data_IF_219479641017
#
_entry.id   IF_219479641017
#
_cell.length_a   1.000
_cell.length_b   1.000
_cell.length_c   1.000
_cell.angle_alpha   90.00
_cell.angle_beta   90.00
_cell.angle_gamma   90.00
#
_symmetry.space_group_name_H-M   'P 1'
#
loop_
_entity.id
_entity.type
_entity.pdbx_description
1 polymer ?
#
# COMPACT_ATOMS: atom_id res chain seq x y z
N UNK A 1 4.21 29.42 36.77
CA UNK A 1 3.41 29.30 35.59
C UNK A 1 3.81 29.78 34.59
N UNK A 2 3.89 31.06 34.35
CA UNK A 2 4.32 31.41 32.74
C UNK A 2 5.41 30.53 32.11
N UNK A 3 6.43 30.56 32.67
CA UNK A 3 7.64 30.11 32.28
C UNK A 3 7.80 28.63 31.81
N UNK A 4 6.43 27.95 32.32
CA UNK A 4 6.39 26.12 32.03
C UNK A 4 6.20 26.10 30.40
N UNK A 5 5.08 26.56 30.03
CA UNK A 5 4.51 27.09 29.03
C UNK A 5 4.97 27.50 27.58
N UNK A 6 6.21 28.03 27.93
CA UNK A 6 7.12 28.70 26.78
C UNK A 6 8.28 27.48 26.67
N UNK A 7 8.36 27.25 27.43
CA UNK A 7 9.48 25.67 27.26
C UNK A 7 8.85 24.48 26.51
N UNK A 8 7.94 24.56 27.08
CA UNK A 8 6.41 23.43 26.60
C UNK A 8 6.31 23.61 24.53
N UNK A 9 5.92 25.00 25.05
CA UNK A 9 5.72 25.70 23.53
C UNK A 9 6.59 25.03 22.34
N UNK A 10 8.27 25.42 22.88
CA UNK A 10 9.39 25.59 22.03
C UNK A 10 9.90 24.57 21.93
N UNK A 11 9.71 23.19 23.02
CA UNK A 11 9.75 22.21 23.00
C UNK A 11 8.92 20.91 21.43
N UNK A 12 7.53 21.62 21.84
CA UNK A 12 6.95 20.87 20.78
C UNK A 12 7.00 21.64 19.24
N UNK A 13 7.43 22.62 18.89
CA UNK A 13 7.87 23.54 17.67
C UNK A 13 9.21 22.65 17.27
N UNK A 14 9.96 22.02 18.25
CA UNK A 14 11.23 21.69 17.68
C UNK A 14 10.68 20.36 17.71
N UNK A 15 9.76 19.83 18.16
CA UNK A 15 9.86 18.36 18.02
C UNK A 15 9.05 17.97 16.30
N UNK A 16 8.08 19.15 16.43
CA UNK A 16 6.98 19.15 15.02
C UNK A 16 8.01 19.27 13.34
N UNK A 17 9.54 20.14 14.03
CA UNK A 17 10.49 20.64 12.59
C UNK A 17 11.30 19.55 12.56
N UNK A 18 11.58 18.89 13.74
CA UNK A 18 12.55 17.71 13.59
C UNK A 18 11.53 16.38 12.68
N UNK A 19 10.51 15.95 13.10
CA UNK A 19 9.57 14.83 12.51
C UNK A 19 9.36 15.04 11.14
N UNK A 20 9.37 16.52 10.40
CA UNK A 20 8.98 17.27 9.19
C UNK A 20 10.50 16.84 8.71
N UNK A 21 11.52 17.49 9.43
CA UNK A 21 13.03 16.90 8.65
C UNK A 21 13.30 15.59 8.33
N UNK A 22 12.81 14.58 9.31
CA UNK A 22 12.88 13.14 9.19
C UNK A 22 12.43 12.56 7.99
N UNK A 23 11.21 13.46 8.04
CA UNK A 23 10.08 12.47 7.01
C UNK A 23 10.74 12.90 5.42
N UNK A 24 11.43 14.23 5.30
CA UNK A 24 11.69 14.63 4.07
C UNK A 24 13.21 14.32 3.67
N UNK A 25 13.78 13.67 4.95
CA UNK A 25 15.13 13.20 4.49
C UNK A 25 14.49 11.53 4.06
N UNK A 26 13.44 11.30 4.70
CA UNK A 26 13.55 9.67 4.30
C UNK A 26 12.92 9.35 3.31
N UNK A 27 12.13 10.50 2.67
CA UNK A 27 11.68 11.00 1.58
C UNK A 27 12.82 10.68 0.07
N UNK A 28 13.59 11.77 0.27
CA UNK A 28 14.76 11.77 -0.56
C UNK A 28 15.60 10.72 -0.70
N UNK A 29 15.76 9.83 0.39
CA UNK A 29 16.37 8.69 0.11
C UNK A 29 15.91 7.31 -0.39
N UNK A 30 14.58 7.40 0.08
CA UNK A 30 13.72 6.69 -1.07
C UNK A 30 13.32 6.90 -2.89
N UNK A 31 13.61 8.32 -2.68
CA UNK A 31 13.39 8.99 -4.28
C UNK A 31 14.85 8.37 -4.87
N UNK A 32 16.36 9.03 -4.60
CA UNK A 32 17.05 8.64 -4.56
C UNK A 32 17.22 7.17 -5.19
N UNK A 33 16.85 5.93 -4.25
CA UNK A 33 17.04 4.29 -4.83
C UNK A 33 16.06 4.04 -5.72
N UNK A 34 14.63 4.70 -5.93
CA UNK A 34 14.01 4.72 -7.00
C UNK A 34 13.66 4.91 -8.12
N UNK A 35 14.64 6.18 -8.07
CA UNK A 35 14.81 7.22 -9.26
C UNK A 35 13.38 7.63 -9.48
N UNK A 36 12.56 7.95 -8.25
CA UNK A 36 11.36 8.57 -8.07
C UNK A 36 11.87 10.45 -7.44
N UNK A 37 10.62 11.55 -7.85
CA UNK A 37 11.06 12.52 -6.99
C UNK A 37 10.68 12.41 -5.51
N UNK A 38 10.48 13.19 -4.46
CA UNK A 38 10.69 13.40 -3.04
C UNK A 38 9.83 13.57 -2.82
N UNK A 39 8.91 14.14 -3.96
CA UNK A 39 7.22 14.03 -3.55
C UNK A 39 6.52 12.84 -3.97
N UNK A 40 7.03 11.96 -5.09
CA UNK A 40 6.62 11.01 -5.43
C UNK A 40 6.69 9.83 -4.04
N UNK A 41 8.20 9.70 -3.69
CA UNK A 41 8.31 8.88 -2.86
C UNK A 41 7.67 9.33 -1.27
N UNK A 42 7.21 10.21 -0.72
CA UNK A 42 6.32 10.99 0.08
C UNK A 42 4.97 10.15 0.01
N UNK A 43 4.27 9.82 -1.15
CA UNK A 43 3.04 10.36 -1.66
C UNK A 43 2.89 8.47 -1.70
N UNK A 44 4.24 7.88 -2.06
CA UNK A 44 4.25 6.02 -2.02
C UNK A 44 4.35 5.81 -0.67
N UNK A 45 5.13 6.39 0.50
CA UNK A 45 5.00 6.09 1.67
C UNK A 45 3.84 6.35 2.83
N UNK A 46 3.02 6.87 1.92
CA UNK A 46 1.93 7.58 2.52
C UNK A 46 0.59 6.60 2.45
N UNK A 47 0.71 5.98 1.13
CA UNK A 47 0.13 5.03 0.36
C UNK A 47 0.73 3.62 1.45
N UNK A 48 1.29 3.22 1.17
CA UNK A 48 2.24 2.33 2.50
C UNK A 48 1.78 2.25 3.66
N UNK A 49 1.42 3.40 4.42
CA UNK A 49 0.99 3.74 5.57
C UNK A 49 -0.82 3.35 5.83
N UNK A 50 -1.03 4.22 4.64
CA UNK A 50 -2.85 4.07 4.94
C UNK A 50 -3.36 2.43 4.00
N UNK A 51 -2.62 1.57 3.32
CA UNK A 51 -2.96 -0.02 3.13
C UNK A 51 -2.48 -0.68 3.74
N UNK A 52 -1.53 -0.54 4.78
CA UNK A 52 -0.96 -1.22 5.70
C UNK A 52 0.11 -2.38 4.87
N UNK A 53 0.32 -2.47 3.71
CA UNK A 53 1.57 -3.06 2.73
C UNK A 53 2.01 -2.53 2.28
N UNK A 54 3.89 -2.60 1.85
CA UNK A 54 4.38 -1.84 1.08
C UNK A 54 4.08 -2.34 -0.35
N UNK A 55 4.42 -1.68 -1.68
CA UNK A 55 4.59 -1.89 -2.62
C UNK A 55 5.83 -3.25 -2.99
N UNK A 56 6.88 -3.06 -1.92
CA UNK A 56 7.92 -4.10 -2.84
C UNK A 56 6.81 -5.37 -2.13
N UNK A 57 6.74 -5.24 -0.99
CA UNK A 57 5.88 -6.65 -0.38
C UNK A 57 4.70 -7.22 -1.44
N UNK A 58 3.89 -6.62 -1.85
CA UNK A 58 2.78 -6.79 -3.01
C UNK A 58 3.58 -6.97 -4.47
N UNK A 59 4.79 -6.21 -4.89
CA UNK A 59 5.20 -6.91 -6.12
C UNK A 59 6.12 -8.43 -5.99
N UNK A 60 6.36 -8.90 -4.40
CA UNK A 60 6.65 -10.48 -3.94
C UNK A 60 5.53 -11.52 -4.00
N UNK A 61 4.33 -10.70 -3.41
CA UNK A 61 3.09 -11.66 -3.30
C UNK A 61 2.52 -12.07 -4.75
N UNK A 62 3.00 -10.91 -5.44
CA UNK A 62 2.07 -10.98 -6.99
C UNK A 62 3.45 -11.91 -7.45
N UNK A 63 4.24 -11.75 -7.53
CA UNK A 63 5.95 -12.08 -8.25
C UNK A 63 5.76 -11.32 -9.59
N UNK A 64 6.18 -9.93 -9.23
CA UNK A 64 6.33 -9.03 -10.78
C UNK A 64 7.40 -8.25 -10.15
N UNK A 65 8.16 -8.18 -11.35
CA UNK A 65 9.21 -7.39 -11.43
C UNK A 65 8.86 -5.83 -12.28
N UNK A 66 9.54 -5.09 -11.63
CA UNK A 66 9.97 -3.89 -12.69
C UNK A 66 10.54 -3.70 -13.83
N UNK A 67 10.01 -3.14 -14.58
CA UNK A 67 8.97 -2.40 -14.54
C UNK A 67 7.46 -2.88 -14.78
N UNK A 68 6.33 -2.28 -13.93
CA UNK A 68 5.30 -3.22 -13.84
C UNK A 68 4.19 -3.59 -15.25
N UNK A 69 3.80 -4.14 -15.01
CA UNK A 69 2.88 -4.56 -16.56
C UNK A 69 1.72 -4.80 -15.84
N UNK A 70 0.40 -4.50 -15.99
CA UNK A 70 -1.08 -4.27 -15.91
C UNK A 70 -1.29 -6.15 -16.08
N UNK A 71 -0.94 -6.25 -17.46
CA UNK A 71 -1.22 -7.44 -17.70
C UNK A 71 -0.94 -8.58 -17.05
N UNK A 72 0.72 -8.25 -16.61
CA UNK A 72 1.46 -9.67 -15.73
C UNK A 72 0.49 -9.69 -14.56
N UNK A 73 -0.03 -8.08 -13.72
CA UNK A 73 -0.28 -8.12 -12.85
C UNK A 73 -1.72 -9.35 -12.58
N UNK A 74 -2.71 -8.45 -13.66
CA UNK A 74 -4.03 -9.74 -13.16
C UNK A 74 -3.61 -10.95 -13.88
N UNK A 75 -3.28 -11.32 -14.41
CA UNK A 75 -2.82 -12.68 -14.91
C UNK A 75 -2.06 -13.36 -13.63
N UNK A 76 -1.42 -13.07 -12.48
CA UNK A 76 -0.66 -13.62 -11.41
C UNK A 76 -1.48 -13.50 -10.25
N UNK A 77 -2.52 -11.93 -10.27
CA UNK A 77 -3.51 -12.39 -9.23
C UNK A 77 -4.64 -13.02 -9.24
N UNK A 78 -4.92 -13.35 -10.81
CA UNK A 78 -6.20 -14.12 -10.79
C UNK A 78 -5.86 -15.64 -10.35
N UNK A 79 -4.31 -16.04 -11.19
CA UNK A 79 -4.06 -17.38 -10.65
C UNK A 79 -3.55 -17.54 -9.27
N UNK A 80 -3.38 -17.03 -8.48
CA UNK A 80 -3.40 -16.76 -7.29
C UNK A 80 -4.33 -16.81 -6.54
N UNK A 81 -5.91 -15.92 -6.40
CA UNK A 81 -6.53 -15.63 -6.24
C UNK A 81 -7.13 -17.45 -5.98
N UNK A 82 -7.37 -17.67 -7.17
CA UNK A 82 -8.25 -18.81 -7.61
C UNK A 82 -7.62 -19.75 -7.11
N UNK A 83 -5.84 -20.29 -6.85
CA UNK A 83 -5.67 -21.34 -6.38
C UNK A 83 -5.84 -21.26 -4.59
N UNK A 84 -5.94 -20.28 -4.06
CA UNK A 84 -5.82 -20.01 -2.57
C UNK A 84 -7.46 -19.88 -2.04
N UNK A 85 -8.37 -19.95 -3.09
CA UNK A 85 -9.95 -20.12 -2.69
C UNK A 85 -9.89 -21.28 -1.56
N UNK A 86 -10.64 -20.50 -0.73
CA UNK A 86 -11.00 -21.14 0.60
C UNK A 86 -11.98 -22.26 0.39
N UNK A 87 -12.94 -22.14 -0.86
CA UNK A 87 -13.75 -23.12 -1.19
C UNK A 87 -13.21 -24.14 -1.38
N UNK A 88 -12.02 -23.82 -2.37
CA UNK A 88 -10.76 -25.08 -2.76
C UNK A 88 -9.94 -25.67 -2.05
N UNK A 89 -9.86 -25.65 -0.75
CA UNK A 89 -8.77 -25.79 0.78
C UNK A 89 -7.76 -24.89 0.75
N UNK A 90 -7.83 -23.67 -0.10
CA UNK A 90 -7.37 -22.68 0.36
C UNK A 90 -7.05 -21.44 1.42
N UNK A 91 -6.55 -21.14 1.60
CA UNK A 91 -6.49 -20.13 3.09
C UNK A 91 -7.16 -18.56 2.57
N UNK A 92 -8.02 -18.22 4.00
CA UNK A 92 -8.34 -16.91 3.65
C UNK A 92 -7.54 -15.91 3.84
N UNK A 93 -6.58 -16.43 4.80
CA UNK A 93 -5.52 -15.24 4.98
C UNK A 93 -4.78 -15.01 3.76
N UNK A 94 -3.97 -16.26 3.22
CA UNK A 94 -3.16 -15.67 1.35
C UNK A 94 -4.35 -15.05 0.91
N UNK A 95 -5.01 -15.54 0.53
CA UNK A 95 -6.63 -14.81 -0.20
C UNK A 95 -6.82 -13.33 0.31
N UNK A 96 -6.50 -12.69 1.03
CA UNK A 96 -6.64 -11.84 1.66
C UNK A 96 -5.15 -11.17 1.12
N UNK A 97 -4.00 -11.59 1.66
CA UNK A 97 -2.99 -11.02 1.31
C UNK A 97 -2.57 -10.47 -0.15
N UNK A 98 -3.16 -11.48 -0.75
CA UNK A 98 -3.34 -11.32 -2.48
C UNK A 98 -3.81 -10.24 -3.01
N UNK A 99 -5.38 -10.40 -2.42
CA UNK A 99 -6.17 -8.82 -2.88
C UNK A 99 -5.21 -7.84 -2.43
N UNK A 100 -5.05 -8.30 -0.54
CA UNK A 100 -4.19 -6.77 -0.44
C UNK A 100 -2.78 -6.23 -1.74
N UNK A 101 -2.07 -7.31 -1.73
CA UNK A 101 -1.38 -6.69 -2.41
C UNK A 101 -1.25 -6.26 -4.19
N UNK A 102 -2.93 -6.55 -4.72
CA UNK A 102 -3.37 -6.32 -5.53
C UNK A 102 -3.39 -4.81 -5.75
N UNK A 103 -4.52 -4.51 -4.71
CA UNK A 103 -4.93 -3.32 -4.42
C UNK A 103 -3.48 -2.40 -4.37
N UNK A 104 -3.03 -2.37 -3.94
CA UNK A 104 -1.33 -1.40 -3.67
C UNK A 104 -1.22 -1.63 -4.75
N UNK A 105 -0.70 -2.14 -5.78
CA UNK A 105 -0.32 -1.93 -7.18
C UNK A 105 -1.26 -1.86 -8.31
N UNK A 106 -2.65 -1.55 -7.99
CA UNK A 106 -3.21 -0.77 -8.67
C UNK A 106 -3.35 0.96 -8.56
N UNK A 107 -2.80 0.75 -7.35
CA UNK A 107 -2.39 2.28 -6.94
C UNK A 107 -1.54 3.07 -7.36
N UNK A 108 -0.76 1.76 -7.64
CA UNK A 108 0.50 2.61 -7.94
C UNK A 108 0.67 2.62 -9.37
N UNK A 109 -0.11 2.11 -10.52
CA UNK A 109 -0.56 1.79 -11.58
C UNK A 109 -1.21 3.61 -11.67
N UNK A 110 -2.19 3.53 -11.01
CA UNK A 110 -3.13 5.11 -11.24
C UNK A 110 -2.45 6.32 -11.22
N UNK A 111 -1.29 5.87 -10.13
CA UNK A 111 -0.49 7.50 -9.42
C UNK A 111 0.51 7.60 -10.82
N UNK A 112 0.69 6.57 -11.79
CA UNK A 112 1.81 6.63 -13.02
C UNK A 112 0.63 7.08 -13.77
N UNK A 113 -0.93 7.30 -13.89
CA UNK A 113 -1.10 7.26 -15.30
C UNK A 113 -1.84 6.19 -15.76
N UNK A 114 -1.86 5.09 -15.44
CA UNK A 114 -1.97 4.06 -15.77
C UNK A 114 -3.80 3.29 -15.74
N UNK A 115 -4.23 3.36 -16.58
CA UNK A 115 -5.52 3.19 -16.41
C UNK A 115 -5.74 1.69 -15.62
N UNK A 116 -6.33 1.09 -14.36
CA UNK A 116 -6.29 -0.37 -14.03
C UNK A 116 -8.24 -0.72 -14.22
N UNK A 117 -8.46 -1.65 -14.49
CA UNK A 117 -9.88 -2.24 -14.97
C UNK A 117 -10.57 -2.75 -13.52
N UNK A 118 -11.04 -1.88 -12.88
CA UNK A 118 -11.40 -2.25 -12.12
C UNK A 118 -13.18 -2.92 -12.12
N UNK A 119 -12.78 -4.43 -11.68
CA UNK A 119 -13.98 -5.65 -11.95
C UNK A 119 -14.40 -5.42 -10.64
N UNK A 120 -15.72 -5.19 -11.02
CA UNK A 120 -17.03 -5.27 -9.63
C UNK A 120 -16.89 -5.97 -9.00
N UNK A 121 -16.91 -5.96 -7.56
CA UNK A 121 -16.99 -6.13 -6.33
C UNK A 121 -18.01 -7.45 -6.22
N UNK A 122 -17.29 -8.50 -6.99
CA UNK A 122 -18.94 -9.68 -6.46
C UNK A 122 -19.08 -9.97 -4.68
N UNK A 123 -19.98 -9.10 -4.47
CA UNK A 123 -20.39 -9.37 -3.17
C UNK A 123 -20.87 -11.01 -2.75
N UNK A 124 -20.09 -11.93 -2.62
CA UNK A 124 -20.23 -13.45 -2.34
C UNK A 124 -20.35 -13.21 -0.59
N UNK A 125 -20.05 -12.39 0.19
CA UNK A 125 -19.70 -12.22 1.60
C UNK A 125 -20.85 -11.78 2.68
N UNK A 126 -21.90 -12.12 1.98
CA UNK A 126 -23.65 -11.75 2.17
C UNK A 126 -24.57 -13.11 2.35
N UNK A 127 -24.21 -14.16 1.47
CA UNK A 127 -24.96 -15.28 1.81
C UNK A 127 -24.67 -16.33 2.52
N UNK A 128 -23.68 -16.23 2.98
CA UNK A 128 -23.25 -17.41 4.54
C UNK A 128 -24.26 -17.15 5.68
N UNK A 129 -24.47 -16.00 5.87
CA UNK A 129 -25.16 -15.09 7.01
C UNK A 129 -26.68 -15.66 7.21
N UNK A 130 -27.35 -15.66 6.16
CA UNK A 130 -28.90 -15.62 5.94
C UNK A 130 -29.26 -17.20 6.30
N UNK A 131 -28.49 -18.20 6.40
CA UNK A 131 -28.50 -19.45 6.22
C UNK A 131 -28.32 -20.25 7.18
N UNK A 132 -28.16 -19.65 8.44
CA UNK A 132 -27.80 -20.08 9.76
C UNK A 132 -28.81 -19.93 11.04
#
# INVERSE_FOLDING_TARGET
VLAAGEAVAKALSRAVREEIRQSQQAATRHATQTGQSANEARESANANARMGISLEESLKILNIKPPIDPKEVEKNYDHLFQINDKNKGGSFYLQSKIYRAKERIDEELRRQGVEVRQEPQSNEQKKVEEEK
#
